data_IF_362060358897
#
_entry.id   IF_362060358897
#
_cell.length_a   1.000
_cell.length_b   1.000
_cell.length_c   1.000
_cell.angle_alpha   90.00
_cell.angle_beta   90.00
_cell.angle_gamma   90.00
#
_symmetry.space_group_name_H-M   'P 1'
#
loop_
_entity.id
_entity.type
_entity.pdbx_description
1 polymer ?
#
# COMPACT_ATOMS: atom_id res chain seq x y z
N UNK A 1 4.93 -1.77 -7.01
CA UNK A 1 3.73 -0.92 -8.31
C UNK A 1 3.29 -2.28 -7.98
N UNK A 2 1.53 -2.53 -8.09
CA UNK A 2 0.47 -2.97 -7.96
C UNK A 2 -1.06 -2.51 -8.78
N UNK A 3 -1.63 -3.34 -8.86
CA UNK A 3 -3.33 -3.18 -9.46
C UNK A 3 -4.36 -2.44 -8.51
N UNK A 4 -3.47 -2.30 -7.40
CA UNK A 4 -4.54 -1.33 -6.52
C UNK A 4 -4.25 -0.05 -6.47
N UNK A 5 -5.25 1.22 -5.96
CA UNK A 5 -5.44 2.41 -6.63
C UNK A 5 -4.54 3.31 -5.73
N UNK A 6 -3.81 2.78 -4.51
CA UNK A 6 -3.14 3.28 -3.75
C UNK A 6 -1.68 3.44 -4.34
N UNK A 7 -0.92 2.39 -4.72
CA UNK A 7 0.54 2.31 -5.71
C UNK A 7 0.12 2.67 -6.80
N UNK A 8 -1.48 3.06 -7.65
CA UNK A 8 -1.57 3.43 -8.75
C UNK A 8 -1.49 5.35 -8.84
N UNK A 9 -2.06 5.56 -7.78
CA UNK A 9 -1.97 7.19 -7.73
C UNK A 9 -0.92 7.49 -7.38
N UNK A 10 0.32 7.05 -7.01
CA UNK A 10 1.80 7.11 -6.66
C UNK A 10 2.40 6.60 -7.93
N UNK A 11 2.46 5.99 -8.81
CA UNK A 11 2.80 5.84 -9.96
C UNK A 11 2.20 6.65 -11.14
N UNK A 12 0.80 7.09 -11.18
CA UNK A 12 0.36 7.47 -11.86
C UNK A 12 1.29 9.56 -11.86
N UNK A 13 1.09 9.61 -9.97
CA UNK A 13 2.09 10.85 -9.56
C UNK A 13 3.57 11.18 -10.51
N UNK A 14 4.13 10.47 -9.93
CA UNK A 14 5.85 9.71 -10.90
C UNK A 14 5.33 9.76 -12.37
N UNK A 15 5.05 9.21 -13.06
CA UNK A 15 4.47 9.72 -14.24
C UNK A 15 4.37 11.23 -14.78
N UNK A 16 3.16 11.76 -13.89
CA UNK A 16 2.75 13.10 -13.98
C UNK A 16 4.52 14.23 -13.89
N UNK A 17 4.65 13.62 -13.01
CA UNK A 17 6.09 15.25 -12.28
C UNK A 17 7.77 14.26 -13.24
N UNK A 18 7.31 13.19 -14.17
CA UNK A 18 8.79 12.48 -14.38
C UNK A 18 9.64 12.57 -13.65
N UNK A 19 9.14 11.33 -12.50
CA UNK A 19 10.16 11.18 -11.33
C UNK A 19 10.79 10.23 -12.02
N UNK A 20 12.40 10.36 -12.33
CA UNK A 20 12.62 8.94 -12.29
C UNK A 20 13.00 8.08 -11.37
N UNK A 21 12.61 6.37 -11.44
CA UNK A 21 12.21 5.95 -10.52
C UNK A 21 12.35 4.31 -11.48
N UNK A 22 12.58 3.21 -10.11
CA UNK A 22 12.50 1.97 -10.72
C UNK A 22 11.01 1.47 -9.91
N UNK A 23 10.52 0.18 -10.70
CA UNK A 23 9.40 -0.40 -10.25
C UNK A 23 9.46 -1.18 -10.21
N UNK A 24 8.79 -2.42 -9.01
CA UNK A 24 9.33 -3.75 -8.96
C UNK A 24 7.55 -4.06 -8.60
N UNK A 25 6.96 -5.34 -9.26
CA UNK A 25 5.60 -5.97 -8.64
C UNK A 25 5.41 -7.23 -9.17
N UNK A 26 5.01 -7.92 -7.99
CA UNK A 26 4.07 -9.42 -8.40
C UNK A 26 3.04 -9.48 -8.90
N UNK A 27 3.04 -10.49 -9.95
CA UNK A 27 1.58 -10.77 -10.31
C UNK A 27 0.51 -11.38 -9.42
N UNK A 28 1.06 -11.89 -8.70
CA UNK A 28 0.06 -12.78 -7.72
C UNK A 28 -0.68 -11.72 -7.24
N UNK A 29 -1.93 -12.69 -7.39
CA UNK A 29 -3.57 -11.83 -7.18
C UNK A 29 -4.22 -10.50 -7.54
N UNK A 30 -2.65 -9.86 -8.69
CA UNK A 30 -3.19 -8.79 -9.01
C UNK A 30 -4.42 -8.84 -10.39
N UNK A 31 -4.65 -7.63 -10.53
CA UNK A 31 -5.72 -7.26 -11.98
C UNK A 31 -4.74 -7.39 -12.73
N UNK A 32 -4.61 -8.56 -13.48
CA UNK A 32 -3.47 -8.82 -14.67
C UNK A 32 -3.49 -7.68 -15.59
N UNK A 33 -4.53 -7.10 -16.10
CA UNK A 33 -5.10 -6.27 -17.59
C UNK A 33 -4.42 -4.81 -16.88
N UNK A 34 -4.72 -4.56 -15.82
CA UNK A 34 -4.56 -2.89 -14.95
C UNK A 34 -2.99 -3.17 -14.64
N UNK A 35 -2.64 -4.23 -14.55
CA UNK A 35 -1.44 -3.86 -14.24
C UNK A 35 0.02 -3.50 -15.15
N UNK A 36 -0.88 -4.80 -16.21
CA UNK A 36 -0.13 -4.78 -17.68
C UNK A 36 -0.21 -3.71 -18.42
N UNK A 37 -1.38 -3.00 -18.09
CA UNK A 37 -1.41 -1.13 -18.74
C UNK A 37 -0.84 -0.41 -18.53
N UNK A 38 -0.91 -0.43 -16.47
CA UNK A 38 0.54 0.78 -16.24
C UNK A 38 1.79 0.42 -16.19
N UNK A 39 2.15 -1.07 -16.14
CA UNK A 39 3.31 -1.38 -16.72
C UNK A 39 3.39 -0.72 -18.22
N UNK A 40 2.85 -0.83 -19.34
CA UNK A 40 3.09 -0.41 -20.38
C UNK A 40 3.12 1.15 -20.42
N UNK A 41 2.58 1.73 -19.27
CA UNK A 41 2.64 3.39 -19.64
C UNK A 41 3.75 3.17 -19.24
N UNK A 42 4.60 3.08 -17.85
CA UNK A 42 5.71 3.34 -16.80
C UNK A 42 7.34 3.24 -17.94
N UNK A 43 6.93 1.62 -18.19
CA UNK A 43 8.27 1.37 -19.24
C UNK A 43 8.51 2.45 -20.80
N UNK A 44 7.93 3.63 -20.58
CA UNK A 44 8.07 4.23 -21.81
C UNK A 44 9.05 5.60 -21.16
N UNK A 45 9.17 5.56 -19.88
CA UNK A 45 10.34 6.22 -19.21
C UNK A 45 11.25 5.90 -17.71
N UNK A 46 10.76 4.34 -17.50
CA UNK A 46 11.36 4.15 -16.19
C UNK A 46 11.49 2.71 -16.44
N UNK A 47 12.10 1.95 -15.47
CA UNK A 47 12.36 0.45 -15.31
C UNK A 47 11.59 -0.10 -14.94
N UNK A 48 11.27 -1.20 -15.17
CA UNK A 48 9.54 -2.19 -13.99
C UNK A 48 10.41 -3.71 -14.13
N UNK A 49 10.43 -3.69 -12.83
CA UNK A 49 10.88 -5.53 -12.66
C UNK A 49 9.50 -6.07 -12.25
N UNK A 50 9.42 -7.15 -12.80
CA UNK A 50 8.32 -8.09 -12.70
C UNK A 50 8.48 -9.93 -12.00
N UNK A 51 8.21 -10.17 -11.12
CA UNK A 51 8.09 -11.47 -10.87
C UNK A 51 6.24 -11.82 -10.74
N UNK A 52 6.16 -13.27 -10.97
CA UNK A 52 5.12 -14.01 -10.77
C UNK A 52 4.86 -13.99 -9.09
N UNK A 53 5.34 -14.69 -8.74
CA UNK A 53 5.44 -14.91 -7.02
C UNK A 53 6.50 -15.93 -6.22
N UNK A 54 6.53 -15.28 -5.42
CA UNK A 54 8.29 -16.12 -4.31
C UNK A 54 7.61 -17.64 -4.80
N UNK A 55 8.77 -18.32 -4.80
CA UNK A 55 9.34 -19.25 -5.10
C UNK A 55 9.52 -20.03 -3.42
N UNK A 56 9.73 -21.39 -2.43
CA UNK A 56 9.85 -21.10 -1.41
C UNK A 56 10.93 -20.98 -1.15
N UNK A 57 11.73 -21.40 -2.25
CA UNK A 57 13.45 -21.15 -1.94
C UNK A 57 13.74 -19.87 -1.78
N UNK A 58 12.93 -18.45 -2.45
CA UNK A 58 13.24 -17.34 -2.04
C UNK A 58 12.72 -16.60 -0.97
N UNK A 59 11.10 -17.40 -0.59
CA UNK A 59 10.81 -17.18 1.02
C UNK A 59 11.64 -17.42 1.69
N UNK A 60 12.66 -18.82 2.00
CA UNK A 60 13.09 -19.07 2.88
C UNK A 60 14.32 -18.08 2.65
N UNK A 61 15.16 -17.41 1.72
CA UNK A 61 15.96 -16.36 1.40
C UNK A 61 15.87 -15.20 1.74
N UNK A 62 14.49 -14.81 2.04
CA UNK A 62 13.75 -13.73 2.30
C UNK A 62 13.38 -13.46 3.82
N UNK A 63 13.05 -14.93 4.70
CA UNK A 63 12.98 -14.62 5.84
C UNK A 63 14.26 -15.38 6.79
N UNK A 64 15.61 -15.76 5.56
CA UNK A 64 17.03 -15.74 6.05
C UNK A 64 17.49 -14.06 6.22
N UNK A 65 17.33 -13.12 5.28
CA UNK A 65 17.82 -11.68 4.98
C UNK A 65 16.74 -11.09 6.55
N UNK A 66 15.55 -11.51 6.92
CA UNK A 66 14.85 -10.80 8.14
C UNK A 66 15.56 -11.21 9.06
N UNK A 67 16.20 -12.18 9.30
CA UNK A 67 16.80 -12.99 10.23
C UNK A 67 18.13 -12.04 10.90
N UNK A 68 18.73 -11.92 9.47
CA UNK A 68 20.24 -11.42 9.60
C UNK A 68 20.27 -9.59 9.87
N UNK A 69 19.35 -9.31 8.80
CA UNK A 69 19.64 -7.44 8.94
C UNK A 69 19.11 -7.06 10.21
N UNK A 70 17.96 -7.62 11.00
CA UNK A 70 17.27 -6.83 11.96
C UNK A 70 17.27 -7.64 13.07
N UNK A 71 16.71 -7.25 14.33
CA UNK A 71 16.04 -8.18 15.11
C UNK A 71 14.67 -8.31 14.98
N UNK A 72 14.05 -9.04 14.61
CA UNK A 72 12.80 -9.43 14.57
C UNK A 72 11.73 -9.34 15.72
N UNK A 73 10.83 -8.40 15.50
CA UNK A 73 10.14 -7.74 16.32
C UNK A 73 8.55 -7.92 15.79
N UNK A 74 7.41 -7.76 16.59
CA UNK A 74 6.32 -7.82 16.20
C UNK A 74 5.88 -6.49 16.33
N UNK A 75 4.85 -6.56 15.18
CA UNK A 75 4.06 -5.05 14.58
C UNK A 75 2.79 -5.49 14.22
N UNK A 76 2.02 -6.09 15.18
CA UNK A 76 0.57 -6.22 15.26
C UNK A 76 0.37 -5.19 16.48
N UNK A 77 -1.18 -4.84 16.26
CA UNK A 77 -1.87 -4.86 17.27
C UNK A 77 -2.08 -5.57 18.45
N UNK A 78 -1.61 -5.54 19.75
CA UNK A 78 -2.04 -6.63 20.57
C UNK A 78 -3.44 -6.04 21.23
N UNK A 79 -4.38 -5.59 20.41
CA UNK A 79 -5.72 -5.47 20.77
C UNK A 79 -6.58 -6.40 21.02
N UNK A 80 -6.18 -8.19 21.21
CA UNK A 80 -7.06 -9.21 21.66
C UNK A 80 -5.90 -10.19 21.22
N UNK A 81 -5.98 -10.57 22.85
CA UNK A 81 -5.43 -11.91 23.80
C UNK A 81 -4.73 -13.07 22.50
N UNK A 82 -6.23 -13.04 21.67
CA UNK A 82 -6.69 -14.27 20.46
C UNK A 82 -6.02 -13.73 18.99
N UNK A 83 -5.74 -12.61 19.01
CA UNK A 83 -4.85 -12.22 17.47
C UNK A 83 -3.50 -12.34 17.21
N UNK A 84 -3.14 -13.44 15.66
CA UNK A 84 -2.00 -13.55 16.04
C UNK A 84 -1.28 -12.38 15.39
N UNK A 85 -0.15 -12.23 16.51
CA UNK A 85 1.07 -11.42 16.40
C UNK A 85 1.63 -11.85 15.33
N UNK A 86 1.64 -10.69 14.37
CA UNK A 86 2.74 -10.30 12.72
C UNK A 86 4.45 -9.86 13.57
N UNK A 87 5.02 -10.50 12.71
CA UNK A 87 5.88 -10.40 12.62
C UNK A 87 6.98 -10.43 11.51
N UNK A 88 8.41 -10.27 11.08
CA UNK A 88 8.91 -10.46 9.52
C UNK A 88 9.14 -11.92 9.24
N UNK A 89 9.07 -12.77 10.16
CA UNK A 89 9.17 -14.13 9.79
C UNK A 89 7.81 -14.54 9.28
N UNK A 90 6.41 -14.21 9.85
CA UNK A 90 5.39 -15.07 9.92
C UNK A 90 4.67 -14.31 8.41
N UNK A 91 5.21 -12.99 8.42
CA UNK A 91 3.95 -11.95 7.12
C UNK A 91 4.85 -12.34 5.74
N UNK A 92 3.76 -12.81 5.07
CA UNK A 92 4.39 -13.14 3.23
C UNK A 92 4.51 -11.53 3.19
N UNK A 93 3.92 -10.51 3.09
CA UNK A 93 4.19 -8.98 2.63
C UNK A 93 5.46 -8.70 2.95
N UNK A 94 5.89 -8.95 4.68
CA UNK A 94 7.66 -8.43 4.67
C UNK A 94 8.63 -9.39 3.90
N UNK A 95 8.04 -10.89 3.77
CA UNK A 95 8.91 -11.91 3.15
C UNK A 95 9.32 -11.29 1.70
N UNK A 96 7.87 -10.60 1.10
CA UNK A 96 8.06 -9.85 -0.57
C UNK A 96 8.79 -8.68 -0.62
N UNK A 97 8.43 -8.05 0.51
CA UNK A 97 9.16 -6.73 0.40
C UNK A 97 10.93 -6.63 0.67
N UNK A 98 11.36 -7.65 1.76
CA UNK A 98 12.80 -8.21 2.09
C UNK A 98 13.56 -8.58 0.57
N UNK A 99 12.79 -9.42 -0.21
CA UNK A 99 13.23 -9.97 -1.29
C UNK A 99 13.78 -9.12 -2.32
N UNK A 100 12.03 -8.39 -2.36
CA UNK A 100 12.27 -7.02 -3.75
C UNK A 100 13.68 -6.19 -3.02
N UNK A 101 13.58 -5.64 -1.75
CA UNK A 101 15.01 -4.98 -1.64
C UNK A 101 16.07 -5.63 -1.84
N UNK A 102 16.14 -6.88 -1.72
CA UNK A 102 17.63 -7.39 -1.88
C UNK A 102 18.08 -7.61 -3.12
N UNK A 103 17.06 -7.33 -4.05
CA UNK A 103 17.19 -7.48 -5.46
C UNK A 103 17.39 -5.94 -5.76
N UNK A 104 16.74 -5.17 -5.48
CA UNK A 104 17.30 -3.66 -5.74
C UNK A 104 18.56 -3.37 -5.01
N UNK A 105 19.04 -3.44 -4.14
CA UNK A 105 20.20 -3.47 -3.62
C UNK A 105 21.83 -4.31 -4.05
N UNK A 106 21.16 -5.58 -4.74
CA UNK A 106 22.68 -5.88 -5.91
C UNK A 106 21.86 -5.36 -7.30
N UNK A 107 21.24 -4.92 -7.90
CA UNK A 107 21.16 -4.39 -9.32
C UNK A 107 21.43 -2.73 -8.90
N UNK A 108 21.24 -2.15 -7.98
CA UNK A 108 21.14 -0.33 -7.78
C UNK A 108 21.32 -0.35 -6.33
N UNK A 109 23.03 -0.26 -5.80
CA UNK A 109 23.32 0.00 -4.37
C UNK A 109 22.75 1.29 -4.12
N UNK A 110 22.78 2.34 -4.96
CA UNK A 110 22.46 4.03 -4.99
C UNK A 110 20.95 4.52 -4.76
N UNK A 111 20.54 3.10 -5.07
CA UNK A 111 18.79 3.53 -4.26
C UNK A 111 18.53 3.69 -3.06
N UNK A 112 18.17 4.86 -2.49
CA UNK A 112 18.36 5.05 -0.93
C UNK A 112 16.30 5.28 -0.35
N UNK A 113 15.40 5.19 -1.57
CA UNK A 113 13.93 5.63 -1.03
C UNK A 113 13.10 4.60 -1.99
N UNK A 114 12.36 4.12 -1.04
CA UNK A 114 11.16 3.37 -1.09
C UNK A 114 10.14 4.13 -1.42
N UNK A 115 9.00 4.61 -2.19
CA UNK A 115 8.07 5.13 -2.06
C UNK A 115 6.67 3.99 -2.28
N UNK A 116 5.87 4.10 -0.81
CA UNK A 116 5.27 3.52 -0.51
C UNK A 116 3.52 4.16 -0.49
N UNK A 117 2.43 2.91 -0.78
CA UNK A 117 1.05 3.03 -0.18
C UNK A 117 0.41 3.21 0.65
N UNK A 118 1.27 3.16 1.87
CA UNK A 118 0.69 3.21 3.38
C UNK A 118 -0.23 4.13 3.46
N UNK A 119 -1.14 4.27 4.36
CA UNK A 119 -1.45 5.27 4.77
C UNK A 119 -2.73 5.76 3.95
N UNK A 120 -2.91 5.35 2.80
CA UNK A 120 -4.08 5.38 1.88
C UNK A 120 -5.48 4.45 2.39
N UNK A 121 -5.22 3.58 2.81
CA UNK A 121 -6.13 2.78 3.21
C UNK A 121 -6.56 3.09 4.94
N UNK A 122 -5.80 3.66 5.41
CA UNK A 122 -5.93 3.87 6.98
C UNK A 122 -6.90 5.56 6.97
N UNK A 123 -6.40 6.77 6.10
CA UNK A 123 -6.84 7.86 6.07
C UNK A 123 -8.07 7.86 5.22
N UNK A 124 -8.47 7.55 4.35
CA UNK A 124 -9.03 7.38 2.72
C UNK A 124 -10.07 6.29 2.57
N UNK A 125 -10.03 5.63 3.59
CA UNK A 125 -10.85 3.83 3.02
C UNK A 125 -11.72 3.94 4.38
N UNK A 126 -13.02 3.67 3.63
CA UNK A 126 -13.99 3.42 4.20
C UNK A 126 -13.92 1.62 4.57
N UNK A 127 -12.89 1.01 4.40
CA UNK A 127 -12.95 -0.21 4.39
C UNK A 127 -12.57 -0.67 6.59
N UNK A 128 -13.22 -1.88 6.46
CA UNK A 128 -13.51 -2.45 7.82
C UNK A 128 -12.27 -3.38 8.00
N UNK A 129 -11.36 -2.81 8.93
CA UNK A 129 -9.95 -3.47 9.12
C UNK A 129 -10.83 -4.49 9.86
N UNK A 130 -11.50 -5.57 9.88
CA UNK A 130 -12.07 -6.34 10.96
C UNK A 130 -10.62 -7.21 12.14
N UNK A 131 -10.00 -6.63 11.61
CA UNK A 131 -8.01 -7.89 12.31
C UNK A 131 -7.69 -6.26 13.55
N UNK A 132 -8.18 -5.44 13.70
CA UNK A 132 -7.76 -4.44 14.21
C UNK A 132 -8.42 -3.69 15.13
N UNK A 133 -9.21 -3.70 15.73
CA UNK A 133 -10.37 -3.17 16.80
C UNK A 133 -11.29 -2.50 15.82
N UNK A 134 -11.73 -0.92 16.48
CA UNK A 134 -12.72 -0.26 15.76
C UNK A 134 -12.52 -0.09 14.04
N UNK A 135 -13.17 -0.42 13.65
CA UNK A 135 -13.02 -0.40 12.10
C UNK A 135 -13.10 1.53 11.58
N UNK A 136 -12.62 1.36 10.59
CA UNK A 136 -12.56 3.09 9.91
C UNK A 136 -14.06 3.32 9.41
N UNK A 137 -14.36 4.32 9.51
CA UNK A 137 -16.06 4.74 9.37
C UNK A 137 -16.15 4.39 7.98
N UNK A 138 -17.26 3.48 7.40
CA UNK A 138 -17.74 2.85 5.95
C UNK A 138 -18.22 3.95 5.72
N UNK A 139 -18.99 4.90 6.43
CA UNK A 139 -19.25 6.73 5.88
C UNK A 139 -19.02 7.75 6.76
N UNK A 140 -18.23 8.29 5.90
CA UNK A 140 -17.65 9.61 6.59
C UNK A 140 -19.23 10.43 7.20
N UNK A 141 -19.35 11.17 8.51
CA UNK A 141 -20.00 12.10 8.39
C UNK A 141 -19.42 14.10 8.04
N UNK A 142 -20.72 14.70 8.07
CA UNK A 142 -20.61 15.77 7.58
C UNK A 142 -19.44 16.57 8.52
N UNK A 143 -19.73 16.27 9.69
CA UNK A 143 -18.57 16.96 10.56
C UNK A 143 -17.89 15.49 11.36
N UNK A 144 -16.29 15.70 11.43
CA UNK A 144 -15.47 14.58 11.94
C UNK A 144 -15.62 14.99 13.25
N UNK A 145 -15.91 16.02 14.06
CA UNK A 145 -15.47 15.87 15.63
C UNK A 145 -15.92 14.35 16.36
N UNK A 146 -16.90 13.61 15.77
CA UNK A 146 -17.34 12.52 16.44
C UNK A 146 -16.61 11.20 16.36
N UNK A 147 -15.82 11.22 15.10
CA UNK A 147 -15.26 10.36 14.51
C UNK A 147 -13.54 10.32 14.62
N UNK A 148 -13.02 11.75 14.50
CA UNK A 148 -11.89 11.74 14.23
C UNK A 148 -11.19 11.98 16.46
N UNK A 149 -9.83 11.70 15.89
CA UNK A 149 -9.16 10.53 14.98
C UNK A 149 -9.65 8.97 15.35
N UNK A 150 -10.07 8.44 13.85
CA UNK A 150 -10.39 7.25 13.95
C UNK A 150 -8.86 6.33 14.31
N UNK A 151 -9.37 5.27 14.74
CA UNK A 151 -8.40 3.80 14.95
C UNK A 151 -7.54 3.72 14.31
N UNK A 152 -7.44 3.66 12.83
CA UNK A 152 -6.37 3.45 12.33
C UNK A 152 -5.65 4.83 11.82
N UNK A 153 -5.65 6.04 12.08
CA UNK A 153 -5.48 7.07 11.34
C UNK A 153 -4.24 7.31 12.39
N UNK A 154 -3.89 7.05 13.16
CA UNK A 154 -2.80 6.96 14.37
C UNK A 154 -1.99 5.91 14.43
N UNK A 155 -2.79 4.51 15.04
CA UNK A 155 -3.08 3.76 15.51
C UNK A 155 -3.31 2.35 14.70
N UNK A 156 -3.42 1.23 15.31
CA UNK A 156 -3.78 0.23 14.59
C UNK A 156 -3.03 -0.39 13.42
N UNK A 157 -3.97 -0.69 12.00
CA UNK A 157 -3.17 -1.41 11.03
C UNK A 157 -1.97 -0.02 10.22
N UNK A 158 -1.68 1.02 10.28
CA UNK A 158 -0.76 2.08 10.08
C UNK A 158 -0.05 1.89 10.91
N UNK A 159 0.17 2.13 12.50
CA UNK A 159 1.26 2.03 13.04
C UNK A 159 2.11 0.86 12.94
N UNK A 160 1.71 -0.58 12.26
CA UNK A 160 1.82 -1.96 12.21
C UNK A 160 2.60 -1.83 10.84
N UNK A 161 1.83 -1.50 10.05
CA UNK A 161 2.37 -1.82 8.74
C UNK A 161 3.57 -0.36 8.46
N UNK A 162 3.61 0.52 9.10
CA UNK A 162 4.86 1.56 8.87
C UNK A 162 5.54 0.95 9.71
N UNK A 163 5.51 0.67 10.61
CA UNK A 163 6.61 -0.09 11.76
C UNK A 163 7.26 -1.38 10.95
N UNK A 164 6.49 -2.44 9.96
CA UNK A 164 7.18 -3.28 9.27
C UNK A 164 8.01 -2.49 8.22
N UNK A 165 7.00 -1.77 7.22
CA UNK A 165 8.28 -1.56 6.13
C UNK A 165 9.03 -0.60 6.38
N UNK A 166 9.35 -0.04 7.24
CA UNK A 166 10.37 1.11 7.94
C UNK A 166 11.60 0.15 8.68
N UNK A 167 11.10 -1.06 9.39
CA UNK A 167 12.35 -2.17 9.63
C UNK A 167 12.64 -2.81 8.54
N UNK A 168 11.65 -3.11 7.98
CA UNK A 168 12.40 -3.96 6.49
C UNK A 168 13.43 -3.08 5.52
N UNK A 169 12.97 -2.07 5.10
CA UNK A 169 13.91 -1.22 4.18
C UNK A 169 14.72 -0.42 4.73
N UNK A 170 14.95 -0.15 6.27
CA UNK A 170 16.03 0.31 7.16
C UNK A 170 17.19 -0.64 7.12
N UNK A 171 16.69 -1.81 7.14
CA UNK A 171 17.37 -3.27 7.34
C UNK A 171 18.16 -3.15 6.11
N UNK A 172 17.89 -2.50 4.49
CA UNK A 172 18.34 -2.71 3.68
C UNK A 172 19.40 -0.96 3.28
N UNK A 173 19.08 -0.13 4.31
CA UNK A 173 19.71 1.08 4.07
C UNK A 173 19.40 2.15 3.52
N UNK A 174 17.73 1.43 2.95
CA UNK A 174 16.48 2.37 2.41
C UNK A 174 15.40 2.99 3.13
N UNK A 175 14.90 4.27 2.76
CA UNK A 175 14.23 5.04 3.72
C UNK A 175 12.87 5.01 2.84
N UNK A 176 11.90 4.56 3.88
CA UNK A 176 10.28 4.62 3.41
C UNK A 176 10.09 6.21 3.00
N UNK A 177 9.01 6.76 2.19
CA UNK A 177 8.73 7.48 1.99
C UNK A 177 6.51 7.05 1.71
N UNK A 178 6.24 7.86 2.45
CA UNK A 178 4.83 7.84 2.49
C UNK A 178 3.68 8.69 1.66
N UNK A 179 4.03 9.03 0.55
CA UNK A 179 3.01 10.65 0.25
C UNK A 179 1.64 10.69 0.88
N UNK A 180 0.68 9.80 0.77
CA UNK A 180 -0.47 9.65 1.46
C UNK A 180 -0.89 10.17 3.19
N UNK A 181 0.50 10.09 3.99
CA UNK A 181 0.96 10.69 4.78
C UNK A 181 1.28 11.72 4.91
N UNK A 182 1.44 12.44 3.75
CA UNK A 182 1.82 14.57 3.61
C UNK A 182 0.70 14.75 4.48
N UNK A 183 1.14 15.86 5.68
CA UNK A 183 0.49 16.69 6.57
C UNK A 183 -0.16 17.42 5.40
N UNK A 184 -0.22 17.83 3.98
CA UNK A 184 -0.50 18.61 3.35
C UNK A 184 -1.78 17.40 2.40
N UNK A 185 -1.67 16.68 1.81
CA UNK A 185 -2.37 15.50 1.24
C UNK A 185 -3.56 15.12 2.45
N UNK A 186 -2.98 15.31 3.65
CA UNK A 186 -4.24 14.57 4.65
C UNK A 186 -4.91 15.99 5.24
N UNK A 187 -4.41 17.30 5.12
CA UNK A 187 -5.33 17.65 5.21
C UNK A 187 -6.27 18.37 4.33
N UNK A 188 -5.94 18.11 2.93
CA UNK A 188 -6.71 18.27 1.80
C UNK A 188 -8.13 17.06 1.80
N UNK A 189 -7.27 15.85 2.61
CA UNK A 189 -8.49 15.07 2.48
C UNK A 189 -9.55 15.41 3.71
N UNK A 190 -9.10 15.84 4.82
CA UNK A 190 -10.32 15.75 6.01
C UNK A 190 -10.94 16.89 5.50
N UNK A 191 -10.46 18.25 4.54
CA UNK A 191 -11.10 19.36 4.30
C UNK A 191 -12.34 18.85 3.59
N UNK A 192 -12.61 17.81 2.56
CA UNK A 192 -13.02 17.29 2.24
C UNK A 192 -14.55 17.05 2.61
N UNK A 193 -16.02 17.69 1.80
CA UNK A 193 -16.96 17.73 1.99
C UNK A 193 -17.54 16.07 2.19
N UNK A 194 -18.68 15.62 3.27
CA UNK A 194 -19.31 14.11 3.20
C UNK A 194 -19.37 13.79 2.21
N UNK A 195 -19.73 14.32 1.23
CA UNK A 195 -20.42 14.00 -0.10
C UNK A 195 -19.25 13.65 -1.13
N UNK A 196 -18.46 13.67 -1.42
CA UNK A 196 -16.86 14.16 -1.90
C UNK A 196 -16.11 12.59 -1.28
N UNK A 197 -16.16 12.60 -0.61
CA UNK A 197 -15.67 11.62 0.77
C UNK A 197 -16.42 10.20 0.29
N UNK A 198 -17.69 10.07 0.51
CA UNK A 198 -18.04 9.21 0.24
C UNK A 198 -18.74 8.51 -1.16
N UNK A 199 -18.70 9.46 -2.24
CA UNK A 199 -19.16 8.89 -3.30
C UNK A 199 -18.71 7.50 -3.96
N UNK A 200 -17.68 6.72 -3.64
CA UNK A 200 -17.06 5.53 -3.93
C UNK A 200 -15.81 5.42 -3.17
N UNK A 201 -15.65 4.17 -3.45
CA UNK A 201 -14.38 3.73 -2.38
C UNK A 201 -12.94 4.91 -2.69
N UNK A 202 -12.67 4.84 -1.70
CA UNK A 202 -11.14 6.02 -1.91
C UNK A 202 -11.30 6.80 -3.22
N UNK A 203 -12.49 7.85 -3.38
CA UNK A 203 -12.84 8.62 -4.26
C UNK A 203 -12.07 9.65 -4.56
N UNK A 204 -11.27 10.02 -3.52
CA UNK A 204 -10.87 11.03 -4.36
C UNK A 204 -9.05 10.90 -4.97
N UNK A 205 -8.65 9.14 -5.28
CA UNK A 205 -8.08 8.45 -5.22
C UNK A 205 -8.63 8.09 -6.46
N UNK A 206 -9.66 7.67 -6.47
CA UNK A 206 -10.28 7.13 -7.97
C UNK A 206 -10.50 8.52 -8.88
N UNK A 207 -10.90 9.51 -8.70
CA UNK A 207 -10.81 11.12 -8.85
C UNK A 207 -9.86 11.03 -9.82
N UNK A 208 -8.60 10.80 -9.32
CA UNK A 208 -7.06 11.80 -9.59
C UNK A 208 -6.97 10.42 -10.96
N UNK A 209 -7.17 9.28 -10.49
CA UNK A 209 -6.91 8.27 -11.52
C UNK A 209 -7.64 8.37 -12.51
N UNK A 210 -8.57 8.77 -12.42
CA UNK A 210 -9.71 9.01 -13.70
C UNK A 210 -9.46 10.43 -14.63
N UNK A 211 -8.98 11.07 -13.64
CA UNK A 211 -8.62 12.54 -14.35
C UNK A 211 -7.78 12.40 -15.56
N UNK A 212 -6.28 11.72 -14.89
CA UNK A 212 -5.52 11.02 -15.31
C UNK A 212 -5.73 10.54 -16.53
N UNK A 213 -6.58 10.01 -16.48
CA UNK A 213 -7.06 8.62 -17.40
C UNK A 213 -5.85 7.09 -17.14
N UNK A 214 -5.58 7.15 -16.48
CA UNK A 214 -4.22 6.20 -15.79
C UNK A 214 -5.26 4.54 -15.34
N UNK A 215 -4.63 3.68 -15.66
CA UNK A 215 -5.34 2.21 -15.27
C UNK A 215 -5.76 2.28 -13.94
N UNK A 216 -7.15 1.64 -13.57
CA UNK A 216 -7.70 1.11 -12.44
C UNK A 216 -9.01 0.71 -12.61
N UNK A 217 -9.03 -0.64 -11.55
CA UNK A 217 -10.29 -1.33 -11.82
C UNK A 217 -11.29 -0.97 -11.49
N UNK A 218 -12.25 -0.46 -12.42
CA UNK A 218 -13.50 0.13 -11.84
C UNK A 218 -14.44 -0.99 -10.69
N UNK A 219 -15.22 -0.32 -9.92
CA UNK A 219 -15.97 -1.30 -9.18
C UNK A 219 -16.96 -1.70 -10.28
N UNK A 220 -17.31 -3.19 -9.76
CA UNK A 220 -18.14 -3.74 -10.32
C UNK A 220 -19.63 -3.80 -9.65
N UNK A 221 -20.72 -3.04 -10.37
CA UNK A 221 -22.22 -3.48 -9.44
C UNK A 221 -22.40 -4.89 -9.82
N UNK A 222 -22.94 -5.56 -8.86
CA UNK A 222 -23.69 -7.16 -8.83
C UNK A 222 -25.00 -6.74 -7.97
N UNK A 223 -26.30 -7.14 -8.71
CA UNK A 223 -27.28 -6.79 -7.91
C UNK A 223 -27.53 -5.73 -7.04
N UNK A 224 -27.72 -4.79 -7.80
CA UNK A 224 -27.46 -3.11 -7.23
C UNK A 224 -26.48 -2.54 -6.13
N UNK A 225 -25.81 -3.94 -5.43
CA UNK A 225 -24.31 -3.28 -4.88
C UNK A 225 -23.33 -3.09 -5.41
N UNK A 226 -22.59 -1.79 -5.38
CA UNK A 226 -21.08 -1.70 -5.14
C UNK A 226 -20.26 -2.67 -5.11
N UNK A 227 -19.45 -3.84 -5.73
CA UNK A 227 -18.67 -4.48 -5.13
C UNK A 227 -17.01 -3.77 -5.44
N UNK A 228 -16.81 -3.31 -4.08
CA UNK A 228 -15.02 -2.41 -4.42
C UNK A 228 -14.68 -4.24 -4.46
N UNK A 229 -13.75 -3.96 -5.17
CA UNK A 229 -12.96 -5.58 -5.58
C UNK A 229 -11.45 -4.65 -4.93
N UNK A 230 -10.86 -5.20 -3.55
CA UNK A 230 -9.71 -4.87 -3.12
C UNK A 230 -8.53 -5.93 -3.84
N UNK A 231 -7.57 -5.65 -4.75
CA UNK A 231 -6.08 -5.86 -4.76
C UNK A 231 -5.19 -5.67 -4.37
N UNK A 232 -4.65 -6.75 -3.46
CA UNK A 232 -3.70 -5.95 -2.65
C UNK A 232 -2.13 -6.47 -2.83
N UNK A 233 -1.02 -6.26 -2.55
CA UNK A 233 0.39 -6.98 -2.44
C UNK A 233 -0.15 -8.03 -1.69
N UNK A 234 0.25 -8.91 -2.39
CA UNK A 234 0.53 -10.49 -1.23
C UNK A 234 1.78 -11.06 -2.30
N UNK A 235 2.79 -11.74 -1.65
CA UNK A 235 3.98 -12.20 -2.20
C UNK A 235 3.50 -13.82 -1.99
#
# INVERSE_FOLDING_TARGET
LSSGFDSGAISCAFELLNINSTFYSFFNYEHERVLKNRIKIIEKNNKVYTKKSLKEEERNHAIKLIKEKYSVFEYGPNLDKNSSVFDGINDPGAHGLAYLLDIVKREDDDIKILASGHGADEIMSNIDSYHFGKPNPEIFPEDLVDIFPWQNFYFGTQSSYLAKEESISGGFGIEGRYPFLDKKVVQEYLSLNERLKNKEFKSPIVYFLKKHKYPYRKSRTLLGKKISVKSGFSA
#
